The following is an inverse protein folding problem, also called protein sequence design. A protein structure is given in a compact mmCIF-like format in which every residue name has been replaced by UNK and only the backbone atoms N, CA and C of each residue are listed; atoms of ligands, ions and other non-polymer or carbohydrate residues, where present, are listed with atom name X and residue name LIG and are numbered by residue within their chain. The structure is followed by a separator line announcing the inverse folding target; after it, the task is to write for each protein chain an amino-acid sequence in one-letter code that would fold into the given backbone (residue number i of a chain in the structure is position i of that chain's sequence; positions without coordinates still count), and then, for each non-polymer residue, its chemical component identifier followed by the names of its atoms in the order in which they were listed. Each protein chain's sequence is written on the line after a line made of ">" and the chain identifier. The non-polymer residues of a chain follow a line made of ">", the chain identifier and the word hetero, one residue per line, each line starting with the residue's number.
data_IF_404664531387
#
_entry.id   IF_404664531387
#
_cell.length_a   1.000
_cell.length_b   1.000
_cell.length_c   1.000
_cell.angle_alpha   90.00
_cell.angle_beta   90.00
_cell.angle_gamma   90.00
#
_symmetry.space_group_name_H-M   'P 1'
#
loop_
_entity.id
_entity.type
_entity.pdbx_description
1 polymer ?
#
# COMPACT_ATOMS: atom_id res chain seq x y z
N UNK A 1 9.90 0.83 24.42
CA UNK A 1 8.13 0.38 25.20
C UNK A 1 7.10 1.71 24.39
N UNK A 2 6.21 0.84 23.68
CA UNK A 2 4.95 1.47 23.16
C UNK A 2 3.92 1.02 24.34
N UNK A 3 2.94 2.14 24.30
CA UNK A 3 2.32 2.31 25.48
C UNK A 3 1.04 2.71 24.68
N UNK A 4 0.21 1.36 24.50
CA UNK A 4 -1.53 1.45 23.34
C UNK A 4 -2.01 2.20 24.02
N UNK A 5 -3.04 3.03 23.49
CA UNK A 5 -4.33 3.54 23.17
C UNK A 5 -5.22 2.44 24.29
N UNK A 6 -6.28 2.65 25.19
CA UNK A 6 -7.18 1.74 25.74
C UNK A 6 -7.92 1.29 25.10
N UNK A 7 -8.01 1.71 23.74
CA UNK A 7 -8.97 1.19 22.76
C UNK A 7 -8.20 0.55 21.86
N UNK A 8 -7.05 0.58 21.47
CA UNK A 8 -6.42 -0.35 20.72
C UNK A 8 -5.74 -1.29 20.97
N UNK A 9 -5.35 -1.63 22.40
CA UNK A 9 -5.22 -2.50 23.53
C UNK A 9 -6.41 -3.38 23.71
N UNK A 10 -7.32 -3.39 23.62
CA UNK A 10 -8.75 -4.18 23.39
C UNK A 10 -8.53 -4.83 22.01
N UNK A 11 -7.78 -4.10 21.00
CA UNK A 11 -8.56 -5.01 19.75
C UNK A 11 -6.96 -5.86 19.10
N UNK A 12 -7.51 -7.19 18.81
CA UNK A 12 -5.91 -7.98 18.34
C UNK A 12 -5.18 -7.35 17.44
N UNK A 13 -5.51 -6.37 16.63
CA UNK A 13 -4.58 -5.88 15.55
C UNK A 13 -3.66 -4.53 16.50
N UNK A 14 -4.42 -4.39 17.46
CA UNK A 14 -3.21 -3.41 18.42
C UNK A 14 -1.83 -3.99 19.07
N UNK A 15 -2.38 -5.21 19.64
CA UNK A 15 -1.47 -6.28 20.25
C UNK A 15 -0.32 -6.92 19.30
N UNK A 16 -0.61 -6.98 18.15
CA UNK A 16 0.15 -7.20 17.18
C UNK A 16 0.90 -6.09 16.48
N UNK A 17 0.23 -4.71 16.39
CA UNK A 17 1.58 -3.63 16.03
C UNK A 17 1.92 -3.65 17.06
N UNK A 18 1.61 -3.68 18.31
CA UNK A 18 2.45 -3.45 19.40
C UNK A 18 3.77 -4.58 19.39
N UNK A 19 3.88 -5.39 18.90
CA UNK A 19 4.47 -6.38 18.74
C UNK A 19 5.00 -6.33 17.85
N UNK A 20 5.16 -5.67 16.66
CA UNK A 20 5.63 -5.53 15.45
C UNK A 20 6.80 -4.42 15.81
N UNK A 21 6.09 -3.60 16.48
CA UNK A 21 6.63 -2.42 16.72
C UNK A 21 8.04 -2.77 17.99
N UNK A 22 7.82 -3.70 18.77
CA UNK A 22 8.83 -3.61 19.90
C UNK A 22 10.10 -4.51 19.36
N UNK A 23 9.80 -4.89 17.96
CA UNK A 23 11.09 -5.37 17.05
C UNK A 23 11.76 -4.22 16.92
N UNK A 24 11.61 -3.11 16.66
CA UNK A 24 11.88 -1.78 16.15
C UNK A 24 12.75 -1.11 16.94
N UNK A 25 14.47 -0.97 16.78
CA UNK A 25 15.40 -0.65 17.60
C UNK A 25 15.68 0.83 17.35
N UNK A 26 14.86 1.22 16.39
CA UNK A 26 15.27 2.57 15.39
C UNK A 26 16.90 2.63 14.75
N UNK A 27 17.36 1.65 14.50
CA UNK A 27 18.84 2.02 13.86
C UNK A 27 18.75 2.39 13.08
N UNK A 28 18.23 2.72 11.88
CA UNK A 28 18.02 3.52 11.20
C UNK A 28 18.49 2.39 9.63
N UNK A 29 19.26 1.48 9.75
CA UNK A 29 19.69 1.25 8.34
C UNK A 29 18.88 0.76 7.31
N UNK A 30 17.31 0.34 7.67
CA UNK A 30 16.20 0.75 6.81
C UNK A 30 16.07 2.31 5.87
N UNK A 31 16.69 3.09 6.10
CA UNK A 31 16.57 4.06 5.47
C UNK A 31 17.89 4.42 4.32
N UNK A 32 18.92 3.86 4.55
CA UNK A 32 20.01 3.39 3.13
C UNK A 32 19.16 2.95 1.67
N UNK A 33 18.27 1.98 2.06
CA UNK A 33 17.32 0.82 1.19
C UNK A 33 15.86 1.72 0.22
N UNK A 34 15.54 2.89 1.01
CA UNK A 34 14.50 3.60 1.02
C UNK A 34 14.33 4.38 -0.63
N UNK A 35 13.76 3.85 -1.28
CA UNK A 35 13.98 5.18 -2.78
C UNK A 35 13.08 6.29 -2.37
N UNK A 36 12.03 6.28 -1.29
CA UNK A 36 11.79 7.34 -0.63
C UNK A 36 12.42 8.32 -0.03
N UNK A 37 12.87 8.01 0.78
CA UNK A 37 14.06 8.50 1.51
C UNK A 37 14.90 9.06 0.89
N UNK A 38 15.82 8.36 -0.18
CA UNK A 38 16.60 8.99 -0.58
C UNK A 38 16.20 10.05 -1.93
N UNK A 39 14.75 9.62 -2.31
CA UNK A 39 15.07 10.69 -3.40
C UNK A 39 14.18 11.64 -2.42
N UNK A 40 13.46 11.78 -1.57
CA UNK A 40 12.88 13.18 -0.67
C UNK A 40 13.33 13.68 0.59
N UNK A 41 14.27 13.00 1.10
CA UNK A 41 15.65 13.09 2.12
C UNK A 41 14.82 13.76 3.12
N UNK A 42 13.54 13.40 3.05
CA UNK A 42 12.87 13.54 4.38
C UNK A 42 12.49 12.28 5.60
N UNK A 43 12.56 12.18 6.63
CA UNK A 43 12.62 10.98 7.59
C UNK A 43 11.57 10.40 7.65
N UNK A 44 10.30 11.07 7.90
CA UNK A 44 9.12 10.93 7.56
C UNK A 44 9.29 9.70 6.50
N UNK A 45 9.26 10.07 5.29
CA UNK A 45 9.00 9.16 4.12
C UNK A 45 10.44 8.34 3.77
N UNK A 46 11.11 7.89 5.28
CA UNK A 46 11.87 6.80 5.41
C UNK A 46 11.11 5.61 6.06
N UNK A 47 11.25 4.34 6.04
CA UNK A 47 10.94 3.36 6.81
C UNK A 47 10.72 4.01 8.29
N UNK A 48 11.93 4.14 9.00
CA UNK A 48 11.92 4.39 10.54
C UNK A 48 11.35 5.16 10.51
N UNK A 49 11.12 6.53 10.67
CA UNK A 49 9.96 7.89 10.43
C UNK A 49 8.48 7.59 10.11
N UNK A 50 8.04 6.10 9.08
CA UNK A 50 7.13 5.66 9.28
C UNK A 50 6.65 5.17 10.33
N UNK A 51 7.21 4.28 10.97
CA UNK A 51 7.40 3.52 11.94
C UNK A 51 6.95 4.44 13.30
N UNK A 52 8.07 5.28 13.68
CA UNK A 52 7.32 6.24 14.70
C UNK A 52 5.68 6.88 14.42
N UNK A 53 5.75 7.68 13.24
CA UNK A 53 4.20 7.53 12.85
C UNK A 53 3.29 6.72 13.24
N UNK A 54 3.40 5.76 12.72
CA UNK A 54 2.34 4.06 13.26
C UNK A 54 2.29 4.29 15.00
N UNK A 55 3.46 4.45 15.83
CA UNK A 55 3.67 4.43 16.82
C UNK A 55 2.70 5.38 17.83
N UNK A 56 2.94 6.79 17.31
CA UNK A 56 2.36 8.13 17.86
C UNK A 56 0.71 7.60 17.62
N UNK A 57 0.15 7.14 16.71
CA UNK A 57 -1.62 6.58 16.27
C UNK A 57 -1.52 5.54 17.59
N UNK A 58 -0.99 4.20 17.59
CA UNK A 58 -0.76 3.05 18.37
C UNK A 58 -1.12 4.14 19.85
N UNK A 59 -0.21 5.03 20.39
CA UNK A 59 -0.48 5.61 21.63
C UNK A 59 -1.59 6.64 21.50
N UNK A 60 -2.42 6.86 20.57
CA UNK A 60 -3.48 7.73 20.71
C UNK A 60 -3.22 8.80 19.81
N UNK A 61 -2.27 9.24 19.45
CA UNK A 61 -2.39 10.33 18.75
C UNK A 61 -3.18 10.41 17.52
N UNK A 62 -4.05 11.20 17.19
CA UNK A 62 -4.63 11.70 16.00
C UNK A 62 -4.02 11.54 14.87
N UNK A 63 -4.09 10.78 13.76
CA UNK A 63 -3.63 10.80 12.56
C UNK A 63 -4.04 12.06 11.42
N UNK A 64 -3.14 12.79 10.89
CA UNK A 64 -3.41 14.22 9.88
C UNK A 64 -2.80 13.71 8.67
N UNK A 65 -3.83 14.38 7.64
CA UNK A 65 -3.17 14.46 6.56
C UNK A 65 -1.81 14.52 6.26
N UNK A 66 -0.74 14.88 6.68
CA UNK A 66 0.55 14.81 6.55
C UNK A 66 1.29 13.75 7.16
N UNK A 67 0.40 12.83 7.96
CA UNK A 67 0.40 11.48 8.31
C UNK A 67 0.22 10.25 7.22
N UNK A 68 -1.20 10.66 6.83
CA UNK A 68 -1.46 9.87 5.90
C UNK A 68 -0.67 10.39 4.23
N UNK A 69 -0.05 10.95 4.30
CA UNK A 69 0.80 11.75 3.25
C UNK A 69 2.35 10.80 3.13
N UNK A 70 2.79 10.78 4.35
CA UNK A 70 3.96 10.16 4.55
C UNK A 70 3.84 8.61 4.45
N UNK A 71 2.78 8.22 4.90
CA UNK A 71 2.31 6.71 4.57
C UNK A 71 2.29 6.06 3.60
N UNK A 72 1.03 6.78 2.53
CA UNK A 72 0.92 6.50 1.00
C UNK A 72 1.45 6.59 -0.22
N UNK A 73 3.07 7.15 0.44
CA UNK A 73 4.24 7.73 -0.68
C UNK A 73 5.19 6.05 -0.26
N UNK A 74 4.59 5.40 0.57
CA UNK A 74 5.66 4.26 0.44
C UNK A 74 5.30 3.11 -0.64
N UNK A 75 6.21 2.90 -1.42
CA UNK A 75 5.85 2.38 -2.71
C UNK A 75 5.68 0.52 -2.11
N UNK A 76 5.87 -0.05 -0.82
CA UNK A 76 6.05 -1.34 -0.36
C UNK A 76 6.76 -2.28 -1.53
N UNK A 77 7.85 -1.31 -1.76
CA UNK A 77 8.71 -2.41 -2.60
C UNK A 77 9.93 -3.29 -0.93
N UNK A 78 9.47 -3.68 -0.24
CA UNK A 78 10.07 -4.42 1.17
C UNK A 78 11.38 -4.30 1.40
N UNK A 79 12.13 -3.70 0.52
CA UNK A 79 13.63 -3.72 0.57
C UNK A 79 14.06 -3.11 2.05
N UNK A 80 13.55 -2.33 2.89
CA UNK A 80 13.74 -2.30 4.40
C UNK A 80 13.53 -3.59 5.11
N UNK A 81 12.68 -4.46 4.71
CA UNK A 81 12.75 -5.48 5.36
C UNK A 81 13.87 -6.65 5.01
N UNK A 82 14.02 -6.57 4.41
CA UNK A 82 15.42 -7.54 4.10
C UNK A 82 16.78 -6.69 4.30
N UNK A 83 16.43 -5.97 4.45
CA UNK A 83 17.88 -5.09 4.91
C UNK A 83 17.91 -4.91 7.08
N UNK A 84 16.61 -5.13 7.59
CA UNK A 84 16.76 -4.99 8.88
C UNK A 84 16.82 -6.06 9.45
N UNK A 85 18.35 -5.60 10.32
CA UNK A 85 19.08 -6.55 11.45
C UNK A 85 17.94 -7.79 12.60
N UNK A 86 16.77 -6.93 12.75
CA UNK A 86 15.93 -7.23 13.91
C UNK A 86 14.23 -8.00 13.72
N UNK A 87 14.78 -8.15 12.01
CA UNK A 87 13.51 -8.51 12.01
C UNK A 87 11.96 -7.83 11.73
N UNK A 88 11.81 -6.80 11.28
CA UNK A 88 10.88 -5.92 11.50
C UNK A 88 10.14 -6.32 10.64
N UNK A 89 9.47 -6.84 10.30
CA UNK A 89 7.51 -7.24 9.58
C UNK A 89 7.14 -5.66 9.04
N UNK A 90 8.33 -4.93 8.22
CA UNK A 90 7.32 -3.12 8.44
C UNK A 90 5.80 -3.59 6.97
N UNK A 91 6.22 -4.18 6.21
CA UNK A 91 4.69 -4.44 5.17
C UNK A 91 3.57 -4.41 6.25
N UNK A 92 3.55 -5.20 7.00
CA UNK A 92 2.61 -5.95 8.04
C UNK A 92 2.32 -4.44 8.73
N UNK A 93 3.10 -3.96 9.36
CA UNK A 93 2.70 -2.65 10.19
C UNK A 93 2.25 -1.33 9.83
N UNK A 94 2.61 -1.37 7.99
CA UNK A 94 2.54 -0.31 7.33
C UNK A 94 0.76 -0.44 7.10
N UNK A 95 0.43 -1.50 6.62
CA UNK A 95 -1.04 -2.11 6.32
C UNK A 95 -1.72 -1.45 7.28
N UNK A 96 -1.60 -2.01 8.72
CA UNK A 96 -2.43 -1.54 9.77
C UNK A 96 -2.53 0.28 10.22
N UNK A 97 -0.82 0.40 9.60
CA UNK A 97 -0.94 2.16 9.84
C UNK A 97 -1.99 2.84 9.01
N UNK A 98 -1.66 1.96 7.94
CA UNK A 98 -2.43 2.76 6.39
C UNK A 98 -3.98 2.70 7.26
N UNK A 99 -4.41 1.66 7.44
CA UNK A 99 -5.74 1.13 7.98
C UNK A 99 -6.32 2.28 9.19
N UNK A 100 -5.60 2.25 10.37
CA UNK A 100 -6.18 3.51 10.95
C UNK A 100 -6.08 4.85 10.74
N UNK A 101 -5.18 5.14 9.80
CA UNK A 101 -5.15 6.32 9.12
C UNK A 101 -6.38 6.73 8.14
N UNK A 102 -6.92 5.55 7.37
CA UNK A 102 -8.13 5.88 6.98
C UNK A 102 -9.06 5.95 7.51
N UNK A 103 -9.47 5.23 9.09
CA UNK A 103 -10.51 5.51 9.94
C UNK A 103 -10.22 6.49 10.70
N UNK A 104 -9.58 7.03 10.75
CA UNK A 104 -9.35 8.67 11.57
C UNK A 104 -9.43 9.91 10.84
N UNK A 105 -8.88 9.76 9.67
CA UNK A 105 -8.95 10.52 8.85
C UNK A 105 -9.44 10.18 7.37
N UNK A 106 -10.59 9.68 7.26
CA UNK A 106 -10.84 9.40 5.65
C UNK A 106 -11.80 10.16 4.63
N UNK A 107 -11.21 11.53 5.06
CA UNK A 107 -11.09 12.46 4.06
C UNK A 107 -9.92 12.68 3.11
N UNK A 108 -10.37 12.56 1.79
CA UNK A 108 -9.82 12.85 0.60
C UNK A 108 -9.83 13.42 -0.57
N UNK A 109 -8.93 14.47 -1.08
CA UNK A 109 -10.03 15.27 -1.93
C UNK A 109 -10.45 14.72 -3.06
N UNK A 110 -11.31 14.89 -3.68
CA UNK A 110 -12.60 14.99 -4.49
C UNK A 110 -11.73 14.50 -6.01
N UNK A 111 -10.49 14.76 -6.13
CA UNK A 111 -10.13 14.39 -7.41
C UNK A 111 -9.25 13.14 -7.05
N UNK A 112 -8.75 12.84 -5.89
CA UNK A 112 -7.85 11.42 -5.59
C UNK A 112 -8.49 10.47 -5.53
N UNK A 113 -9.92 10.46 -4.89
CA UNK A 113 -11.32 9.82 -4.70
C UNK A 113 -11.42 8.96 -5.72
N UNK A 114 -11.77 10.18 -7.03
CA UNK A 114 -12.33 10.03 -8.42
C UNK A 114 -11.78 8.93 -9.08
N UNK A 115 -9.55 9.50 -9.12
CA UNK A 115 -8.38 8.72 -10.04
C UNK A 115 -9.19 7.53 -8.98
N UNK A 116 -8.93 7.46 -7.84
CA UNK A 116 -8.97 5.60 -7.31
C UNK A 116 -9.74 5.01 -7.82
N UNK A 117 -11.10 5.68 -7.93
CA UNK A 117 -12.14 4.78 -8.27
C UNK A 117 -11.60 4.61 -9.68
N UNK A 118 -11.58 5.46 -10.65
CA UNK A 118 -11.61 5.25 -11.99
C UNK A 118 -10.23 3.83 -11.93
N UNK A 119 -9.05 4.06 -11.38
CA UNK A 119 -8.02 3.31 -11.42
C UNK A 119 -8.21 1.85 -11.53
N UNK A 120 -9.36 1.44 -10.06
CA UNK A 120 -9.93 0.36 -9.29
C UNK A 120 -10.36 -0.50 -10.63
N UNK A 121 -11.85 0.83 -11.25
CA UNK A 121 -12.52 0.05 -12.01
C UNK A 121 -11.98 -0.17 -13.40
N UNK A 122 -11.13 0.50 -13.91
CA UNK A 122 -10.40 0.45 -14.72
C UNK A 122 -9.20 -0.62 -15.32
N UNK A 123 -8.63 -0.98 -14.27
CA UNK A 123 -7.60 -1.92 -14.51
C UNK A 123 -7.86 -2.90 -14.10
N UNK A 124 -9.02 -3.17 -13.18
CA UNK A 124 -9.49 -4.38 -12.67
C UNK A 124 -10.47 -5.37 -13.47
N UNK A 125 -11.34 -4.61 -14.51
CA UNK A 125 -12.09 -4.82 -15.56
C UNK A 125 -11.76 -5.24 -16.77
N UNK A 126 -11.52 -6.03 -17.40
CA UNK A 126 -11.10 -6.55 -18.71
C UNK A 126 -11.80 -5.47 -19.61
N UNK A 127 -13.03 -5.76 -19.49
CA UNK A 127 -14.22 -5.53 -20.49
C UNK A 127 -14.05 -4.02 -20.75
N UNK A 128 -13.43 -3.06 -19.65
CA UNK A 128 -13.40 -1.76 -19.84
C UNK A 128 -12.16 -1.55 -20.16
N UNK A 129 -11.09 -1.95 -19.73
CA UNK A 129 -9.60 -2.18 -20.00
C UNK A 129 -9.37 -2.20 -21.27
N UNK A 130 -9.67 -3.62 -22.12
CA UNK A 130 -9.57 -3.61 -23.04
C UNK A 130 -9.81 -2.72 -24.67
N UNK A 131 -11.06 -2.29 -24.52
CA UNK A 131 -11.80 -1.28 -25.40
C UNK A 131 -10.87 -0.13 -24.99
N UNK A 132 -10.85 0.25 -23.77
CA UNK A 132 -9.90 1.86 -23.51
C UNK A 132 -8.67 1.63 -23.89
N UNK A 133 -7.48 0.65 -24.08
CA UNK A 133 -6.53 0.47 -24.29
C UNK A 133 -6.91 0.70 -26.33
N UNK A 134 -7.70 -0.30 -26.56
CA UNK A 134 -7.94 0.30 -28.43
C UNK A 134 -7.92 1.48 -28.95
N UNK A 135 -9.12 2.55 -28.31
CA UNK A 135 -9.05 3.43 -28.27
C UNK A 135 -7.66 4.37 -28.35
N UNK A 136 -7.19 4.27 -27.16
CA UNK A 136 -5.51 4.90 -26.99
C UNK A 136 -5.30 4.74 -28.03
N UNK A 137 -4.87 3.21 -28.66
CA UNK A 137 -3.85 3.04 -29.99
C UNK A 137 -4.68 4.04 -30.56
N UNK A 138 -5.62 3.98 -31.19
CA UNK A 138 -5.88 4.63 -32.49
C UNK A 138 -6.26 6.26 -32.55
N UNK A 139 -6.27 6.80 -30.89
CA UNK A 139 -6.03 8.05 -30.90
C UNK A 139 -4.32 8.47 -30.45
N UNK A 140 -3.61 8.05 -30.51
CA UNK A 140 -2.19 7.88 -30.35
C UNK A 140 -1.40 8.79 -30.82
N UNK A 141 -1.57 8.92 -32.53
CA UNK A 141 -0.71 10.20 -32.93
C UNK A 141 -1.28 11.30 -32.41
N UNK A 142 -2.63 11.62 -31.85
CA UNK A 142 -3.12 12.87 -31.36
C UNK A 142 -2.55 13.55 -29.72
N UNK A 143 -2.09 12.39 -29.45
CA UNK A 143 -1.72 12.44 -28.09
C UNK A 143 0.06 12.94 -27.83
N UNK A 144 0.23 13.84 -26.66
CA UNK A 144 1.50 14.14 -26.57
C UNK A 144 2.66 13.34 -26.39
N UNK A 145 3.87 13.32 -26.52
CA UNK A 145 4.35 12.39 -26.87
C UNK A 145 5.11 11.92 -25.75
N UNK A 146 4.76 12.31 -24.04
CA UNK A 146 4.81 11.59 -23.29
C UNK A 146 3.88 10.70 -23.05
N UNK A 147 2.71 10.92 -23.64
CA UNK A 147 1.94 9.74 -23.17
C UNK A 147 2.02 8.58 -24.38
N UNK A 148 2.33 9.53 -25.31
CA UNK A 148 2.37 8.08 -26.62
C UNK A 148 3.46 6.84 -26.23
N UNK A 149 4.67 7.54 -24.91
CA UNK A 149 5.00 6.59 -25.44
C UNK A 149 4.83 5.40 -24.06
N UNK A 150 4.25 5.96 -23.53
CA UNK A 150 3.05 4.36 -22.39
C UNK A 150 2.10 4.08 -22.97
N UNK A 151 2.18 4.03 -23.94
CA UNK A 151 0.93 2.77 -24.75
C UNK A 151 1.65 1.99 -25.97
N UNK A 152 1.65 0.69 -25.28
CA UNK A 152 2.34 -0.12 -26.14
C UNK A 152 1.81 -0.58 -27.28
N UNK A 153 2.89 -0.56 -28.40
CA UNK A 153 2.58 -1.19 -29.62
C UNK A 153 2.34 -2.83 -29.62
N UNK A 154 1.23 -2.49 -30.65
CA UNK A 154 0.85 -3.89 -30.46
C UNK A 154 1.88 -4.93 -31.55
N UNK A 155 2.96 -5.41 -30.78
CA UNK A 155 3.79 -6.33 -31.88
C UNK A 155 2.89 -7.70 -31.69
N UNK A 156 2.75 -7.23 -33.16
CA UNK A 156 2.06 -9.27 -33.83
C UNK A 156 2.93 -10.12 -33.46
N UNK A 157 4.28 -10.21 -32.82
CA UNK A 157 4.94 -11.40 -32.80
C UNK A 157 5.75 -11.65 -32.19
N UNK A 158 5.11 -12.25 -30.58
CA UNK A 158 5.52 -13.45 -30.20
C UNK A 158 4.50 -13.71 -28.96
N UNK A 159 3.62 -15.04 -29.42
CA UNK A 159 2.94 -15.46 -28.57
C UNK A 159 3.85 -16.18 -27.97
N UNK A 160 4.74 -15.58 -26.74
CA UNK A 160 4.82 -16.09 -25.31
C UNK A 160 3.45 -16.18 -24.40
N UNK A 161 3.08 -17.69 -24.34
CA UNK A 161 1.87 -17.70 -23.92
C UNK A 161 2.54 -17.20 -22.18
N UNK A 162 2.45 -16.07 -21.46
CA UNK A 162 2.54 -16.13 -20.40
C UNK A 162 1.35 -17.28 -19.94
N UNK A 163 1.85 -17.63 -18.92
CA UNK A 163 1.29 -18.85 -18.73
C UNK A 163 0.66 -18.28 -16.84
N UNK A 164 -0.30 -17.44 -17.29
CA UNK A 164 -1.20 -17.25 -16.39
C UNK A 164 -1.53 -18.27 -15.66
N UNK A 165 -0.81 -18.42 -14.02
CA UNK A 165 -0.69 -19.35 -13.49
C UNK A 165 -2.13 -18.51 -12.37
N UNK A 166 -3.48 -19.12 -12.58
CA UNK A 166 -4.60 -18.63 -11.92
C UNK A 166 -4.20 -18.95 -10.62
N UNK A 167 -4.03 -18.01 -9.77
CA UNK A 167 -3.73 -18.11 -8.49
C UNK A 167 -5.37 -18.65 -8.11
N UNK A 168 -5.57 -20.00 -7.94
CA UNK A 168 -6.73 -20.55 -7.57
C UNK A 168 -7.66 -19.95 -6.64
N UNK A 169 -9.19 -19.31 -6.42
CA UNK A 169 -9.78 -18.49 -5.69
C UNK A 169 -9.97 -19.16 -4.65
N UNK A 170 -9.33 -20.53 -4.21
CA UNK A 170 -9.23 -21.77 -3.27
C UNK A 170 -7.69 -21.44 -2.35
N UNK A 171 -6.32 -20.71 -3.12
CA UNK A 171 -5.77 -20.55 -1.95
C UNK A 171 -5.59 -19.17 -1.46
N UNK A 172 -5.94 -18.01 -2.20
CA UNK A 172 -6.42 -17.11 -1.69
C UNK A 172 -7.85 -16.79 -0.58
N UNK A 173 -8.49 -17.44 -0.42
CA UNK A 173 -9.64 -17.73 0.14
C UNK A 173 -9.27 -17.80 1.52
N UNK A 174 -8.59 -18.96 2.33
CA UNK A 174 -8.22 -19.09 3.50
C UNK A 174 -7.76 -17.50 4.47
N UNK A 175 -7.27 -16.78 3.41
CA UNK A 175 -6.32 -15.49 4.16
C UNK A 175 -6.91 -14.21 3.98
N UNK A 176 -8.15 -14.57 3.15
CA UNK A 176 -9.20 -13.19 3.12
C UNK A 176 -10.18 -13.69 3.79
N UNK A 177 -10.66 -14.91 4.50
CA UNK A 177 -11.67 -15.32 5.30
C UNK A 177 -10.93 -15.40 6.65
N UNK A 178 -9.67 -15.25 7.58
CA UNK A 178 -9.03 -15.15 8.54
C UNK A 178 -9.38 -14.08 8.83
N UNK A 179 -8.50 -12.84 7.94
CA UNK A 179 -8.83 -11.13 7.67
C UNK A 179 -10.42 -10.92 8.27
N UNK A 180 -10.94 -11.39 7.24
CA UNK A 180 -12.64 -10.73 7.43
C UNK A 180 -13.35 -11.19 8.96
N UNK A 181 -13.10 -12.81 9.31
CA UNK A 181 -13.86 -13.18 10.49
C UNK A 181 -13.23 -12.53 11.74
N UNK A 182 -11.72 -12.16 11.85
CA UNK A 182 -11.13 -11.15 12.73
C UNK A 182 -11.63 -9.66 12.61
N UNK A 183 -12.76 -9.30 11.78
CA UNK A 183 -13.36 -7.43 11.49
C UNK A 183 -14.57 -7.75 11.73
N UNK A 184 -14.93 -9.05 12.08
CA UNK A 184 -16.75 -8.97 12.40
C UNK A 184 -17.33 -8.34 11.12
N UNK A 185 -17.19 -8.35 10.30
CA UNK A 185 -17.60 -8.06 8.62
C UNK A 185 -18.53 -9.65 8.47
N UNK A 186 -19.96 -10.07 8.66
CA UNK A 186 -20.34 -11.11 7.95
C UNK A 186 -20.01 -11.05 6.05
N UNK A 187 -19.79 -11.90 5.75
CA UNK A 187 -20.17 -12.13 4.40
C UNK A 187 -21.03 -13.28 3.91
N UNK A 188 -22.74 -12.78 3.94
CA UNK A 188 -23.25 -13.38 3.37
C UNK A 188 -22.98 -13.02 2.03
#
# INVERSE_FOLDING_TARGET
>A
QTNLSPELAAQPVGLLAQQLLSNCVHCGFCNATCPTYQLLGDELDGPRGRIYLIKQIAEGQQATAKTRAHLDRCLTCKNCETTCPSGVQYGRLLEIGRQWVQIQNPARPLAQRVLRWALKEGLTRSYIFNPAMQIGRIFRPFLPTVLQKKIPLSNSSSSKKTVFIPVSREAVAPLFLVLFENFGVDVN
#
